data_IF_551553831388
#
_entry.id   IF_551553831388
#
_cell.length_a   1.000
_cell.length_b   1.000
_cell.length_c   1.000
_cell.angle_alpha   90.00
_cell.angle_beta   90.00
_cell.angle_gamma   90.00
#
_symmetry.space_group_name_H-M   'P 1'
#
loop_
_entity.id
_entity.type
_entity.pdbx_description
1 polymer ?
#
# COMPACT_ATOMS: atom_id res chain seq x y z
N UNK A 1 -12.59 -17.95 -8.18
CA UNK A 1 -13.74 -18.95 -8.50
C UNK A 1 -14.45 -19.39 -7.92
N UNK A 2 -16.01 -19.50 -7.61
CA UNK A 2 -16.66 -20.35 -7.00
C UNK A 2 -16.34 -21.96 -6.94
N UNK A 3 -15.99 -22.74 -5.67
CA UNK A 3 -15.64 -24.30 -5.56
C UNK A 3 -16.97 -24.74 -5.88
N UNK A 4 -16.37 -25.37 -7.22
CA UNK A 4 -17.77 -26.26 -8.50
C UNK A 4 -17.68 -27.21 -7.65
N UNK A 5 -16.48 -27.93 -6.81
CA UNK A 5 -17.18 -29.25 -5.66
C UNK A 5 -17.87 -28.94 -4.43
N UNK A 6 -19.25 -29.06 -4.68
CA UNK A 6 -20.04 -29.09 -3.62
C UNK A 6 -19.76 -30.28 -2.52
N UNK A 7 -19.59 -31.65 -2.77
CA UNK A 7 -19.56 -32.52 -2.01
C UNK A 7 -18.68 -33.94 -2.75
N UNK A 8 -17.84 -34.72 -2.11
CA UNK A 8 -17.07 -35.88 -3.15
C UNK A 8 -17.76 -37.06 -1.88
N UNK A 9 -18.20 -37.92 -2.26
CA UNK A 9 -18.70 -39.67 -2.13
C UNK A 9 -19.57 -39.28 -1.08
N UNK A 10 -20.51 -37.94 -1.48
CA UNK A 10 -21.77 -37.47 -0.27
C UNK A 10 -21.49 -36.97 1.07
N UNK A 11 -19.82 -36.40 1.45
CA UNK A 11 -19.20 -35.74 2.05
C UNK A 11 -19.39 -34.56 1.89
N UNK A 12 -20.04 -33.62 2.22
CA UNK A 12 -19.51 -32.01 2.31
C UNK A 12 -18.29 -31.78 1.61
N UNK A 13 -18.32 -30.74 1.29
CA UNK A 13 -16.72 -30.27 0.60
C UNK A 13 -15.74 -30.16 2.02
N UNK A 14 -16.23 -29.17 2.55
CA UNK A 14 -15.86 -28.46 3.75
C UNK A 14 -15.16 -29.66 4.74
N UNK A 15 -15.79 -30.91 4.64
CA UNK A 15 -15.35 -31.78 5.56
C UNK A 15 -14.20 -32.94 5.42
N UNK A 16 -13.78 -32.98 3.99
CA UNK A 16 -12.87 -33.42 3.13
C UNK A 16 -11.59 -32.80 3.51
N UNK A 17 -10.78 -33.38 4.66
CA UNK A 17 -9.15 -32.75 4.79
C UNK A 17 -7.63 -33.72 4.01
N UNK A 18 -8.73 -35.03 3.55
CA UNK A 18 -8.17 -35.55 2.87
C UNK A 18 -8.24 -36.92 1.76
N UNK A 19 -8.04 -36.89 0.60
CA UNK A 19 -7.93 -37.17 -0.33
C UNK A 19 -6.99 -38.84 -0.78
N UNK A 20 -6.90 -39.96 -0.71
CA UNK A 20 -6.05 -40.30 -1.00
C UNK A 20 -4.26 -40.15 -0.63
N UNK A 21 -4.66 -39.71 0.68
CA UNK A 21 -2.88 -39.18 1.05
C UNK A 21 -2.43 -37.70 0.52
N UNK A 22 -3.61 -37.47 -0.02
CA UNK A 22 -3.02 -35.54 -0.17
C UNK A 22 -4.55 -34.69 0.47
N UNK A 23 -3.63 -34.19 1.87
CA UNK A 23 -4.33 -33.24 2.06
C UNK A 23 -5.13 -32.07 0.96
N UNK A 24 -6.50 -31.43 1.70
CA UNK A 24 -7.12 -30.54 1.00
C UNK A 24 -5.97 -29.45 0.58
N UNK A 25 -5.52 -29.15 0.69
CA UNK A 25 -4.48 -27.83 0.66
C UNK A 25 -3.93 -28.66 -0.86
N UNK A 26 -3.32 -29.75 -0.81
CA UNK A 26 -2.62 -29.90 -2.12
C UNK A 26 -3.69 -30.54 -3.56
N UNK A 27 -4.94 -30.26 -3.53
CA UNK A 27 -6.30 -31.07 -4.45
C UNK A 27 -6.46 -29.57 -5.21
N UNK A 28 -5.99 -29.80 -6.25
CA UNK A 28 -6.28 -28.73 -6.86
C UNK A 28 -7.54 -29.06 -7.78
N UNK A 29 -8.17 -29.97 -8.11
CA UNK A 29 -8.73 -30.88 -8.96
C UNK A 29 -9.38 -31.69 -8.69
N UNK A 30 -10.44 -32.38 -9.41
CA UNK A 30 -11.16 -33.36 -8.51
C UNK A 30 -12.15 -33.94 -10.08
N UNK A 31 -12.23 -34.85 -10.77
CA UNK A 31 -12.61 -35.21 -12.28
C UNK A 31 -12.71 -33.76 -12.79
N UNK A 32 -11.58 -33.25 -13.06
CA UNK A 32 -11.65 -31.96 -14.01
C UNK A 32 -12.35 -30.77 -13.43
N UNK A 33 -12.93 -30.80 -12.25
CA UNK A 33 -13.41 -29.70 -11.34
C UNK A 33 -12.38 -28.89 -10.49
N UNK A 34 -12.20 -27.70 -10.17
CA UNK A 34 -11.70 -26.69 -9.55
C UNK A 34 -11.73 -27.44 -8.12
N UNK A 35 -10.73 -27.99 -7.65
CA UNK A 35 -11.14 -28.07 -5.92
C UNK A 35 -10.17 -27.11 -5.08
N UNK A 36 -10.92 -26.07 -4.30
CA UNK A 36 -10.17 -25.15 -3.96
C UNK A 36 -10.53 -25.57 -2.24
N UNK A 37 -9.31 -26.45 -1.65
CA UNK A 37 -10.00 -26.55 0.19
C UNK A 37 -10.70 -25.42 0.57
N UNK A 38 -11.34 -25.67 1.63
CA UNK A 38 -11.61 -24.51 2.81
C UNK A 38 -10.36 -23.96 3.15
N UNK A 39 -9.81 -23.07 2.99
CA UNK A 39 -8.33 -22.31 3.83
C UNK A 39 -9.03 -21.59 4.89
N UNK A 40 -8.68 -21.78 5.76
CA UNK A 40 -9.10 -21.01 7.05
C UNK A 40 -8.58 -19.92 7.05
N UNK A 41 -9.46 -18.59 7.54
CA UNK A 41 -8.31 -17.31 7.58
C UNK A 41 -7.52 -17.17 8.72
N UNK A 42 -6.78 -16.96 9.05
CA UNK A 42 -5.66 -17.13 10.27
C UNK A 42 -4.34 -16.29 10.10
N UNK A 43 -3.36 -16.47 11.04
CA UNK A 43 -2.08 -16.26 11.20
C UNK A 43 -1.91 -16.96 10.90
N UNK A 44 -0.80 -17.44 9.94
CA UNK A 44 0.33 -18.29 9.69
C UNK A 44 1.61 -18.08 10.26
N UNK A 45 1.90 -16.90 10.43
CA UNK A 45 2.96 -16.59 11.67
C UNK A 45 2.52 -15.34 12.79
N UNK A 46 2.76 -15.51 13.87
CA UNK A 46 2.72 -14.68 14.58
C UNK A 46 3.43 -13.11 14.27
N UNK A 47 3.69 -12.03 15.08
CA UNK A 47 4.47 -10.88 15.22
C UNK A 47 5.58 -11.37 14.94
N UNK A 48 6.52 -11.32 13.96
CA UNK A 48 7.86 -11.04 13.98
C UNK A 48 8.82 -10.47 13.40
N UNK A 49 9.85 -10.20 14.37
CA UNK A 49 10.69 -8.73 13.55
C UNK A 49 11.77 -9.19 12.69
N UNK A 50 11.64 -8.14 11.68
CA UNK A 50 12.51 -8.03 10.00
C UNK A 50 13.92 -8.38 10.65
N UNK A 51 14.14 -8.33 11.73
CA UNK A 51 15.58 -8.63 12.20
C UNK A 51 16.66 -7.47 12.71
N UNK A 52 15.98 -6.10 12.33
CA UNK A 52 16.91 -4.98 12.01
C UNK A 52 16.46 -3.54 12.79
N UNK A 53 16.97 -3.09 13.39
CA UNK A 53 16.87 -1.63 14.25
C UNK A 53 16.33 -0.53 13.56
N UNK A 54 15.21 -0.40 13.33
CA UNK A 54 14.43 0.65 12.33
C UNK A 54 13.58 2.08 12.94
N UNK A 55 13.32 2.80 12.49
CA UNK A 55 12.36 3.81 12.83
C UNK A 55 11.17 4.05 12.10
N UNK A 56 10.22 4.18 12.47
CA UNK A 56 8.69 4.59 11.83
C UNK A 56 8.75 4.56 10.54
N UNK A 57 7.89 4.14 9.96
CA UNK A 57 7.37 4.16 8.38
C UNK A 57 7.99 3.13 7.48
N UNK A 58 8.25 1.95 8.01
CA UNK A 58 8.52 0.62 6.88
C UNK A 58 7.22 0.39 5.90
N UNK A 59 7.90 0.20 4.86
CA UNK A 59 7.14 0.15 3.36
C UNK A 59 7.60 -1.46 2.59
N UNK A 60 7.40 -2.22 1.42
CA UNK A 60 7.33 -3.37 1.39
C UNK A 60 7.34 -3.35 -0.04
N UNK A 61 8.06 -4.16 -1.26
CA UNK A 61 7.54 -4.83 -2.23
C UNK A 61 7.74 -6.15 -2.56
N UNK A 62 7.28 -6.45 -3.43
CA UNK A 62 7.58 -8.09 -3.91
C UNK A 62 8.16 -8.47 -5.47
N UNK A 63 9.54 -8.88 -5.70
CA UNK A 63 9.95 -9.59 -6.50
C UNK A 63 9.11 -11.12 -6.82
N UNK A 64 8.20 -10.72 -8.37
CA UNK A 64 7.41 -12.25 -7.63
C UNK A 64 8.45 -13.08 -8.96
N UNK A 65 9.43 -12.66 -10.01
CA UNK A 65 10.30 -13.11 -10.44
C UNK A 65 11.65 -14.12 -9.65
N UNK A 66 11.48 -13.47 -8.62
CA UNK A 66 12.92 -14.44 -7.93
C UNK A 66 12.41 -14.96 -6.25
N UNK A 67 10.80 -14.41 -6.31
CA UNK A 67 10.37 -14.96 -4.53
C UNK A 67 10.74 -14.15 -3.49
N UNK A 68 11.25 -13.34 -4.07
CA UNK A 68 12.08 -11.74 -2.76
C UNK A 68 11.05 -10.92 -2.36
N UNK A 69 10.59 -10.89 -1.00
CA UNK A 69 10.20 -9.85 -0.34
C UNK A 69 11.53 -8.47 0.02
N UNK A 70 11.20 -7.10 -0.72
CA UNK A 70 11.73 -6.10 -0.18
C UNK A 70 11.31 -5.71 1.04
N UNK A 71 11.84 -4.81 1.93
CA UNK A 71 11.29 -4.11 2.90
C UNK A 71 12.55 -2.85 3.24
N UNK A 72 12.02 -1.76 2.89
CA UNK A 72 12.76 -0.58 3.34
C UNK A 72 12.13 -0.23 4.98
N UNK A 73 13.09 0.54 5.51
CA UNK A 73 12.68 1.38 6.50
C UNK A 73 13.71 2.31 6.93
N UNK A 74 13.30 3.87 7.56
CA UNK A 74 14.22 4.38 8.16
C UNK A 74 14.89 3.34 8.99
N UNK A 75 16.20 4.47 9.37
CA UNK A 75 17.30 3.65 10.27
C UNK A 75 17.36 4.26 11.33
N UNK A 76 17.36 3.69 12.77
CA UNK A 76 17.74 4.87 13.68
C UNK A 76 19.13 5.06 14.02
N UNK A 77 19.31 6.36 13.72
CA UNK A 77 20.66 7.23 13.73
C UNK A 77 20.37 8.26 12.49
N UNK A 78 19.62 7.80 11.39
CA UNK A 78 19.21 8.77 10.88
C UNK A 78 19.69 7.91 9.26
N UNK A 79 19.52 8.08 8.14
CA UNK A 79 19.31 7.02 6.96
C UNK A 79 18.04 6.54 6.74
N UNK A 80 18.40 6.00 5.68
CA UNK A 80 17.55 4.67 5.44
C UNK A 80 18.08 3.70 5.03
N UNK A 81 17.50 2.58 5.03
CA UNK A 81 17.98 0.59 5.30
C UNK A 81 16.84 -0.10 4.37
N UNK A 82 17.64 -0.60 3.81
CA UNK A 82 16.34 -2.10 3.41
C UNK A 82 16.89 -3.60 3.53
N UNK A 83 16.13 -4.69 3.30
CA UNK A 83 16.51 -6.08 3.41
C UNK A 83 15.65 -6.43 2.33
N UNK A 84 16.13 -8.06 2.20
CA UNK A 84 15.84 -8.73 1.39
C UNK A 84 15.29 -9.85 1.86
N UNK A 85 14.54 -10.88 1.90
CA UNK A 85 13.74 -11.82 2.03
C UNK A 85 13.59 -12.87 1.49
N UNK A 86 13.48 -13.71 2.25
CA UNK A 86 12.52 -15.16 0.60
C UNK A 86 12.20 -15.96 2.13
N UNK A 87 10.85 -16.14 1.37
CA UNK A 87 9.79 -17.82 2.09
C UNK A 87 10.56 -19.00 1.82
N UNK A 88 10.52 -18.98 3.61
CA UNK A 88 11.02 -20.92 3.86
C UNK A 88 9.58 -21.65 4.03
N UNK A 89 9.22 -22.76 2.92
CA UNK A 89 8.31 -23.77 3.34
C UNK A 89 8.89 -24.45 4.38
N UNK A 90 9.43 -24.43 4.77
CA UNK A 90 10.02 -26.06 5.22
C UNK A 90 9.37 -25.09 6.69
N UNK A 91 10.12 -24.19 7.23
CA UNK A 91 9.18 -23.11 9.02
C UNK A 91 8.13 -22.50 8.70
N UNK A 92 7.68 -21.96 7.34
CA UNK A 92 6.60 -21.09 7.11
C UNK A 92 6.97 -19.63 7.63
N UNK A 93 8.46 -19.57 7.21
CA UNK A 93 8.96 -17.90 7.90
C UNK A 93 9.94 -17.39 6.61
N UNK A 94 9.96 -16.30 6.98
CA UNK A 94 11.06 -15.39 6.02
C UNK A 94 12.73 -15.60 6.45
N UNK A 95 13.57 -16.44 5.56
CA UNK A 95 14.50 -15.90 5.73
C UNK A 95 15.25 -14.58 5.17
N UNK A 96 15.36 -14.25 6.30
CA UNK A 96 16.08 -12.44 5.40
C UNK A 96 17.69 -12.28 5.51
N UNK A 97 18.21 -11.94 4.38
CA UNK A 97 19.50 -11.39 4.06
C UNK A 97 20.14 -10.07 5.11
N UNK A 98 21.39 -9.37 4.84
CA UNK A 98 21.75 -8.25 5.49
C UNK A 98 21.13 -7.36 4.77
N UNK A 99 21.24 -6.24 6.26
CA UNK A 99 20.47 -4.67 5.80
C UNK A 99 21.80 -4.07 4.90
N UNK A 100 20.92 -3.31 4.09
CA UNK A 100 21.76 -3.08 2.83
C UNK A 100 21.32 -1.18 3.32
N UNK A 101 22.50 -0.58 2.71
CA UNK A 101 21.97 0.71 2.93
C UNK A 101 21.79 1.71 1.55
N UNK A 102 20.28 2.48 1.91
CA UNK A 102 19.84 3.09 0.67
C UNK A 102 20.28 4.69 1.07
N UNK A 103 19.99 4.95 2.14
CA UNK A 103 20.91 6.39 2.51
C UNK A 103 21.33 6.37 3.45
N UNK A 104 22.81 6.64 3.62
CA UNK A 104 23.61 6.84 4.69
C UNK A 104 23.67 7.99 5.78
N UNK A 105 23.49 9.02 5.24
CA UNK A 105 23.20 10.24 6.15
C UNK A 105 21.81 11.64 6.81
N UNK A 106 20.91 11.10 5.50
CA UNK A 106 19.91 12.28 5.95
C UNK A 106 18.61 11.42 6.15
N UNK A 107 17.76 11.93 6.51
CA UNK A 107 16.31 11.20 7.36
C UNK A 107 15.60 10.59 6.18
N UNK A 108 15.32 9.65 6.08
CA UNK A 108 14.37 8.50 5.38
C UNK A 108 12.78 8.45 6.27
N UNK A 109 12.37 9.42 5.40
CA UNK A 109 10.89 9.88 5.99
C UNK A 109 9.88 9.68 4.54
N UNK A 110 8.60 8.85 4.30
CA UNK A 110 7.57 9.32 3.90
C UNK A 110 8.17 7.89 2.64
N UNK A 111 8.77 7.29 2.75
CA UNK A 111 9.01 6.13 1.48
C UNK A 111 8.17 5.23 1.01
N UNK A 112 8.59 5.48 -0.37
CA UNK A 112 7.66 4.13 -0.96
C UNK A 112 8.62 3.33 -1.78
N UNK A 113 7.98 2.16 -2.04
CA UNK A 113 8.84 1.42 -3.01
C UNK A 113 7.97 0.32 -4.03
N UNK A 114 8.57 0.05 -5.04
CA UNK A 114 7.88 -0.86 -5.97
C UNK A 114 8.57 -1.74 -6.57
N UNK A 115 8.26 -2.64 -7.11
CA UNK A 115 8.89 -3.85 -8.13
C UNK A 115 9.27 -3.50 -9.40
N UNK A 116 10.13 -3.65 -10.36
CA UNK A 116 9.34 -3.44 -11.43
C UNK A 116 9.98 -5.08 -12.08
N UNK A 117 9.04 -5.35 -12.13
CA UNK A 117 9.36 -7.02 -13.56
C UNK A 117 10.02 -6.53 -14.93
N UNK A 118 9.57 -5.66 -15.21
CA UNK A 118 9.65 -5.35 -16.79
C UNK A 118 11.44 -5.61 -16.96
N UNK A 119 12.07 -4.58 -15.79
CA UNK A 119 13.34 -3.91 -16.22
C UNK A 119 14.30 -5.17 -14.86
N UNK A 120 13.15 -6.32 -14.14
CA UNK A 120 13.68 -6.99 -13.13
C UNK A 120 14.77 -5.74 -11.86
N UNK A 121 14.10 -4.74 -11.38
CA UNK A 121 14.21 -4.10 -10.80
C UNK A 121 13.54 -3.50 -9.10
N UNK A 122 14.38 -2.77 -8.53
CA UNK A 122 13.42 -2.51 -7.29
C UNK A 122 13.13 -0.98 -7.33
N UNK A 123 12.46 -0.34 -7.27
CA UNK A 123 12.53 1.04 -7.06
C UNK A 123 12.54 1.78 -5.26
N UNK A 124 12.41 2.88 -5.29
CA UNK A 124 12.88 3.38 -3.90
C UNK A 124 12.30 5.29 -4.21
N UNK A 125 11.99 5.59 -3.14
CA UNK A 125 11.61 6.89 -2.98
C UNK A 125 11.70 7.27 -1.74
N UNK A 126 11.97 8.71 -1.84
CA UNK A 126 11.81 9.02 0.24
C UNK A 126 11.84 10.89 -0.34
N UNK A 127 11.71 11.26 0.98
CA UNK A 127 11.88 12.49 1.68
C UNK A 127 13.34 12.47 2.19
N UNK A 128 14.05 13.42 2.39
CA UNK A 128 15.40 13.97 2.75
C UNK A 128 14.88 14.55 3.82
N UNK A 129 15.03 14.20 5.12
CA UNK A 129 14.26 15.02 6.81
C UNK A 129 14.85 16.34 7.33
N UNK A 130 16.36 16.71 6.41
CA UNK A 130 16.84 17.89 6.73
C UNK A 130 16.66 18.64 5.60
N UNK A 131 16.70 18.81 4.71
CA UNK A 131 16.50 19.87 3.27
C UNK A 131 15.25 19.17 2.64
N UNK A 132 14.12 19.09 3.01
CA UNK A 132 13.10 18.57 2.35
C UNK A 132 13.29 18.24 0.79
N UNK A 133 14.13 17.54 0.86
CA UNK A 133 14.51 17.14 -0.98
C UNK A 133 13.73 15.70 -1.08
N UNK A 134 13.17 15.35 -2.13
CA UNK A 134 12.62 14.21 -2.95
C UNK A 134 13.61 13.61 -3.77
N UNK A 135 13.94 12.45 -2.99
CA UNK A 135 15.10 11.67 -3.82
C UNK A 135 13.97 10.30 -4.65
N UNK A 136 15.11 9.78 -5.25
CA UNK A 136 14.81 8.33 -5.86
C UNK A 136 16.42 7.26 -6.09
N UNK A 137 16.07 6.20 -6.08
CA UNK A 137 16.91 5.53 -6.61
C UNK A 137 15.87 4.09 -6.76
N UNK A 138 16.86 3.29 -7.79
CA UNK A 138 16.96 2.35 -8.07
C UNK A 138 17.65 0.61 -8.06
N UNK A 139 17.44 -0.18 -7.63
CA UNK A 139 18.60 -1.41 -7.70
C UNK A 139 18.30 -2.64 -8.13
N UNK A 140 19.36 -3.23 -8.64
CA UNK A 140 19.12 -4.77 -8.48
C UNK A 140 19.61 -5.50 -7.50
N UNK A 141 18.22 -6.76 -7.23
CA UNK A 141 18.30 -7.90 -6.25
C UNK A 141 18.96 -8.61 -6.77
N UNK A 142 20.26 -9.22 -5.92
CA UNK A 142 20.82 -10.50 -6.58
C UNK A 142 20.50 -11.77 -5.98
N UNK A 143 20.51 -12.82 -6.71
CA UNK A 143 19.93 -14.44 -5.65
C UNK A 143 20.91 -14.51 -4.83
N UNK A 144 21.81 -13.61 -3.89
CA UNK A 144 22.23 -13.66 -2.41
C UNK A 144 21.40 -12.67 -1.60
N UNK A 145 20.49 -12.00 -2.10
CA UNK A 145 19.66 -11.02 -1.41
C UNK A 145 20.39 -9.84 -1.32
N UNK A 146 21.54 -9.50 -1.82
CA UNK A 146 22.36 -8.27 -1.88
C UNK A 146 21.37 -7.24 -2.97
N UNK A 147 21.83 -5.96 -2.43
CA UNK A 147 21.24 -4.80 -3.92
C UNK A 147 22.16 -4.12 -4.52
N UNK A 148 22.46 -3.68 -5.82
CA UNK A 148 23.46 -3.13 -6.33
C UNK A 148 22.70 -2.02 -7.23
N UNK A 149 22.65 -0.82 -6.13
CA UNK A 149 22.56 0.27 -6.59
C UNK A 149 22.69 1.65 -7.42
N UNK A 150 21.84 2.10 -7.91
CA UNK A 150 22.37 3.16 -9.39
C UNK A 150 22.77 4.44 -7.90
N UNK A 151 22.77 5.11 -8.76
CA UNK A 151 23.05 6.88 -8.29
C UNK A 151 21.47 7.10 -8.03
N UNK A 152 21.76 8.08 -6.63
CA UNK A 152 20.37 8.71 -6.11
C UNK A 152 20.43 9.97 -6.81
N UNK A 153 18.98 9.56 -7.69
CA UNK A 153 18.11 10.61 -8.27
C UNK A 153 17.67 12.12 -6.70
N UNK A 154 17.81 13.35 -7.13
CA UNK A 154 17.23 14.08 -6.83
C UNK A 154 15.89 14.75 -7.61
N UNK A 155 15.14 14.55 -7.15
CA UNK A 155 13.74 14.58 -7.52
C UNK A 155 13.04 16.47 -7.74
N UNK A 156 13.10 16.82 -7.01
CA UNK A 156 13.06 18.18 -6.42
C UNK A 156 13.63 18.60 -4.53
N UNK A 157 14.56 19.68 -5.30
CA UNK A 157 15.21 20.53 -4.07
C UNK A 157 14.63 21.47 -3.72
N UNK A 158 14.74 21.46 -2.07
CA UNK A 158 13.72 22.53 -1.30
C UNK A 158 12.36 22.80 -1.31
N UNK A 159 12.11 21.82 -1.09
CA UNK A 159 10.56 21.44 -0.81
C UNK A 159 10.03 22.43 -0.04
N UNK A 160 9.23 23.42 0.27
CA UNK A 160 8.67 23.96 1.11
C UNK A 160 7.87 23.23 1.89
N UNK A 161 8.60 22.90 3.65
CA UNK A 161 7.41 22.51 4.68
C UNK A 161 6.69 22.71 4.73
N UNK A 162 5.68 23.34 4.64
CA UNK A 162 4.63 22.98 5.97
C UNK A 162 4.89 21.78 6.45
N UNK A 163 5.36 22.24 8.11
CA UNK A 163 6.15 20.35 8.58
C UNK A 163 4.94 19.78 9.19
N UNK A 164 3.54 19.46 8.31
CA UNK A 164 2.58 18.89 9.40
C UNK A 164 2.17 17.54 7.96
N UNK A 165 2.65 17.90 6.48
CA UNK A 165 2.23 17.18 5.91
C UNK A 165 3.81 16.31 5.15
N UNK A 166 4.54 16.31 5.58
CA UNK A 166 5.86 15.97 4.83
C UNK A 166 6.28 14.61 5.35
N UNK A 167 5.34 13.73 6.66
CA UNK A 167 6.02 12.55 6.68
C UNK A 167 5.12 10.83 6.07
N UNK A 168 4.06 11.87 5.62
CA UNK A 168 3.16 10.52 4.96
C UNK A 168 3.34 10.53 3.38
N UNK A 169 3.72 11.44 2.56
CA UNK A 169 3.29 11.57 1.16
C UNK A 169 3.77 11.00 0.85
N UNK A 170 5.01 10.50 0.64
CA UNK A 170 5.47 9.18 -0.67
C UNK A 170 4.89 7.53 -0.34
N UNK A 171 4.58 7.21 1.08
CA UNK A 171 3.85 6.34 1.26
C UNK A 171 2.71 6.18 -0.01
N UNK A 172 3.17 5.09 -0.58
CA UNK A 172 2.40 4.54 -1.96
C UNK A 172 2.28 5.61 -2.51
N UNK A 173 3.26 6.73 -2.87
CA UNK A 173 3.41 7.75 -3.80
C UNK A 173 4.22 7.55 -4.86
N UNK A 174 4.80 5.97 -5.05
CA UNK A 174 5.55 5.32 -6.27
C UNK A 174 4.66 4.12 -6.65
N UNK A 175 4.58 4.31 -7.94
CA UNK A 175 3.96 2.89 -8.99
C UNK A 175 4.52 2.65 -10.57
N UNK A 176 4.80 1.38 -10.31
CA UNK A 176 5.79 1.25 -11.92
C UNK A 176 4.80 0.60 -12.61
N UNK A 177 4.81 0.94 -14.03
CA UNK A 177 4.32 0.43 -14.90
C UNK A 177 5.12 -0.71 -15.49
N UNK A 178 4.44 -2.02 -15.23
CA UNK A 178 4.76 -3.21 -15.16
C UNK A 178 4.65 -3.73 -16.66
N UNK A 179 4.67 -3.10 -17.93
CA UNK A 179 4.74 -3.64 -19.10
C UNK A 179 6.18 -2.31 -19.64
N UNK A 180 6.31 -1.62 -19.27
CA UNK A 180 7.47 -0.80 -19.67
C UNK A 180 8.09 -0.57 -18.88
N UNK A 181 8.36 -0.81 -17.55
CA UNK A 181 9.46 -0.63 -16.22
C UNK A 181 9.56 1.39 -16.23
N UNK A 182 8.41 1.99 -16.70
CA UNK A 182 8.43 3.62 -15.88
C UNK A 182 7.83 3.83 -14.82
N UNK A 183 8.24 4.44 -14.10
CA UNK A 183 7.81 4.55 -12.60
C UNK A 183 7.07 5.65 -12.38
N UNK A 184 6.01 6.10 -12.19
CA UNK A 184 5.03 7.17 -11.61
C UNK A 184 5.54 7.62 -10.01
N UNK A 185 6.44 8.65 -9.93
CA UNK A 185 6.56 9.43 -8.18
C UNK A 185 5.33 10.76 -8.31
N UNK A 186 4.57 10.48 -7.31
CA UNK A 186 3.58 11.50 -6.88
C UNK A 186 3.70 12.13 -5.10
N UNK A 187 3.87 13.11 -5.33
CA UNK A 187 3.53 13.89 -3.85
C UNK A 187 3.23 15.63 -4.18
N UNK A 188 2.94 15.49 -2.48
CA UNK A 188 2.05 17.03 -2.39
C UNK A 188 3.33 17.65 -2.48
N UNK A 189 3.22 18.88 -3.11
CA UNK A 189 3.91 20.31 -3.07
C UNK A 189 3.04 21.65 -2.41
N UNK A 190 3.74 22.00 -1.04
CA UNK A 190 2.91 22.72 -0.38
C UNK A 190 3.25 24.25 -0.94
N UNK A 191 4.44 24.49 -1.60
CA UNK A 191 4.93 25.69 -2.33
C UNK A 191 5.02 25.51 -3.90
N UNK A 192 3.89 25.41 -4.37
CA UNK A 192 3.71 24.85 -6.19
C UNK A 192 3.81 26.50 -6.50
N UNK A 193 5.22 26.77 -7.16
CA UNK A 193 5.32 27.57 -8.42
C UNK A 193 5.09 27.20 -9.38
N UNK A 194 4.39 26.08 -9.91
CA UNK A 194 3.99 25.30 -11.03
C UNK A 194 2.02 25.81 -10.98
N UNK A 195 2.28 27.36 -11.70
CA UNK A 195 0.81 27.60 -11.77
C UNK A 195 -0.14 28.52 -10.84
N UNK A 196 0.96 29.17 -10.08
CA UNK A 196 1.13 30.71 -9.72
C UNK A 196 0.55 31.23 -8.11
N UNK A 197 0.18 30.05 -7.32
CA UNK A 197 -0.51 30.23 -6.22
C UNK A 197 -0.04 29.51 -5.57
N UNK A 198 0.93 30.47 -4.06
CA UNK A 198 1.71 29.57 -3.23
C UNK A 198 1.55 28.85 -1.69
N UNK A 199 -0.06 29.06 -1.76
CA UNK A 199 -0.90 28.83 -0.45
C UNK A 199 -1.99 27.44 -0.67
N UNK A 200 -1.89 26.88 -1.75
CA UNK A 200 -2.37 25.49 -1.99
C UNK A 200 -1.30 24.52 -2.47
N UNK A 201 -1.85 23.21 -1.38
CA UNK A 201 -0.87 22.05 -1.62
C UNK A 201 -1.18 21.30 -2.91
N UNK A 202 -0.59 20.99 -3.81
CA UNK A 202 -0.98 20.46 -5.17
C UNK A 202 -0.32 19.04 -4.99
N UNK A 203 -0.91 18.05 -6.11
CA UNK A 203 -0.34 17.34 -6.05
C UNK A 203 0.65 17.21 -7.50
N UNK A 204 1.81 16.55 -7.07
CA UNK A 204 2.68 17.05 -8.21
C UNK A 204 3.30 15.86 -8.78
N UNK A 205 3.75 15.26 -10.02
CA UNK A 205 4.07 14.05 -10.60
C UNK A 205 4.73 14.13 -11.34
N UNK A 206 5.94 12.90 -11.32
CA UNK A 206 6.95 12.75 -12.56
C UNK A 206 7.00 11.53 -12.68
N UNK A 207 7.20 11.24 -14.16
CA UNK A 207 7.73 9.76 -14.71
C UNK A 207 8.96 9.82 -14.75
N UNK A 208 9.81 8.64 -13.95
CA UNK A 208 10.63 7.75 -13.93
C UNK A 208 11.15 6.64 -14.76
N UNK A 209 12.31 6.47 -15.73
CA UNK A 209 12.77 5.59 -16.40
C UNK A 209 14.16 5.60 -16.12
N UNK A 210 14.60 4.15 -15.83
CA UNK A 210 16.06 3.67 -15.47
C UNK A 210 16.66 3.81 -16.73
N UNK A 211 17.82 3.33 -17.06
CA UNK A 211 19.16 2.67 -17.29
C UNK A 211 19.18 1.39 -17.00
N UNK A 212 19.53 0.43 -17.26
CA UNK A 212 19.63 -0.86 -16.62
C UNK A 212 21.13 -1.38 -16.60
N UNK A 213 21.64 -0.76 -17.21
CA UNK A 213 23.14 -1.12 -17.39
C UNK A 213 23.80 -0.65 -16.45
N UNK A 214 23.17 0.45 -15.79
CA UNK A 214 24.46 1.13 -14.62
C UNK A 214 22.89 1.31 -12.84
N UNK A 215 21.56 1.17 -13.35
CA UNK A 215 20.67 1.43 -12.82
C UNK A 215 20.17 2.58 -12.40
N UNK A 216 20.88 3.88 -13.15
CA UNK A 216 20.77 5.59 -13.20
C UNK A 216 19.46 5.69 -13.67
N UNK A 217 19.22 6.92 -12.91
CA UNK A 217 17.43 7.21 -13.33
C UNK A 217 17.61 8.45 -13.70
N UNK A 218 16.43 8.37 -15.02
CA UNK A 218 16.34 9.88 -15.88
C UNK A 218 14.82 10.45 -15.22
N UNK A 219 14.37 11.76 -14.94
CA UNK A 219 13.33 12.08 -15.11
C UNK A 219 12.68 13.20 -15.98
N UNK A 220 10.98 13.22 -16.60
CA UNK A 220 10.32 13.90 -16.81
C UNK A 220 10.36 15.05 -16.21
N UNK A 221 9.51 15.61 -16.82
CA UNK A 221 9.00 17.44 -16.58
C UNK A 221 8.38 16.86 -15.05
N UNK A 222 8.23 18.12 -14.26
CA UNK A 222 7.43 17.65 -13.33
C UNK A 222 6.07 18.51 -13.48
N UNK A 223 4.70 17.63 -13.22
CA UNK A 223 3.71 17.99 -14.01
C UNK A 223 2.66 17.90 -12.73
N UNK A 224 1.61 19.23 -12.56
CA UNK A 224 0.52 19.74 -11.21
C UNK A 224 -0.51 17.96 -11.93
N UNK A 225 -1.12 17.41 -11.12
CA UNK A 225 -1.57 16.43 -11.42
C UNK A 225 -3.38 16.74 -10.81
N UNK A 226 -3.81 18.12 -9.86
CA UNK A 226 -4.48 17.88 -9.69
C UNK A 226 -4.81 19.46 -8.84
N UNK A 227 -6.03 20.22 -9.88
CA UNK A 227 -5.99 21.78 -9.25
C UNK A 227 -7.22 21.77 -8.57
N UNK A 228 -6.99 21.77 -7.49
CA UNK A 228 -8.08 22.47 -6.48
C UNK A 228 -8.74 24.06 -7.22
N UNK A 229 -9.99 24.25 -6.57
CA UNK A 229 -10.33 25.77 -6.76
C UNK A 229 -9.57 26.76 -5.15
N UNK A 230 -9.83 27.98 -5.61
CA UNK A 230 -9.54 28.74 -4.58
C UNK A 230 -9.57 28.81 -3.23
N UNK A 231 -8.14 27.99 -2.53
CA UNK A 231 -8.61 27.10 -0.99
C UNK A 231 -8.53 26.04 -0.97
N UNK A 232 -8.64 25.35 -1.90
CA UNK A 232 -8.63 23.68 -1.93
C UNK A 232 -7.19 23.05 -2.00
N UNK A 233 -6.61 22.38 -0.92
CA UNK A 233 -5.72 21.85 -0.65
C UNK A 233 -5.85 20.24 -0.73
N UNK A 234 -5.14 19.30 -1.10
CA UNK A 234 -5.01 18.34 -1.66
C UNK A 234 -4.11 17.78 -0.50
N UNK A 235 -4.06 17.54 0.51
CA UNK A 235 -3.07 17.18 1.79
C UNK A 235 -2.15 15.73 1.38
N UNK A 236 -2.72 14.66 0.77
CA UNK A 236 -2.36 13.43 0.49
C UNK A 236 -2.64 12.92 -1.20
N UNK A 237 -1.57 12.14 -1.06
CA UNK A 237 -1.63 11.58 -2.79
C UNK A 237 -0.89 9.87 -3.15
N UNK A 238 -2.04 9.56 -3.13
CA UNK A 238 -1.18 8.09 -3.47
C UNK A 238 -1.74 7.51 -5.43
N UNK A 239 -0.76 6.55 -5.63
CA UNK A 239 -0.84 6.25 -6.67
C UNK A 239 -0.82 4.42 -7.14
N UNK A 240 -1.37 4.18 -8.05
CA UNK A 240 -1.01 2.60 -8.63
C UNK A 240 -1.28 2.37 -9.80
N UNK A 241 -0.78 1.46 -10.45
CA UNK A 241 -0.65 0.81 -11.76
C UNK A 241 -2.02 0.52 -12.34
N UNK A 242 -2.36 0.62 -13.45
CA UNK A 242 -3.76 0.05 -14.15
C UNK A 242 -2.78 -0.57 -15.49
N UNK A 243 -3.24 -1.79 -15.11
CA UNK A 243 -2.36 -2.68 -16.21
C UNK A 243 -3.25 -2.98 -17.41
N UNK A 244 -5.00 -2.90 -17.00
CA UNK A 244 -5.91 -2.93 -18.24
C UNK A 244 -5.74 -2.07 -19.43
N UNK A 245 -5.99 -0.57 -18.36
CA UNK A 245 -5.56 0.89 -19.32
C UNK A 245 -4.37 1.30 -19.80
N UNK A 246 -3.26 0.23 -19.01
CA UNK A 246 -1.68 0.60 -19.21
C UNK A 246 -1.68 2.11 -18.64
N UNK A 247 -2.40 2.59 -17.87
CA UNK A 247 -2.53 3.71 -17.57
C UNK A 247 -2.06 3.81 -15.71
N UNK A 248 -1.59 4.93 -15.06
CA UNK A 248 -1.74 5.59 -13.24
C UNK A 248 -3.18 5.67 -12.78
N UNK A 249 -3.48 5.10 -11.85
CA UNK A 249 -4.33 6.06 -11.11
C UNK A 249 -3.83 6.32 -9.55
N UNK A 250 -4.71 7.92 -9.69
CA UNK A 250 -3.94 8.13 -7.97
C UNK A 250 -5.19 8.75 -7.83
N UNK A 251 -4.92 8.87 -5.72
CA UNK A 251 -6.15 8.85 -5.40
C UNK A 251 -5.81 10.07 -4.73
N UNK A 252 -6.49 10.73 -4.50
CA UNK A 252 -5.89 11.97 -3.19
C UNK A 252 -7.06 12.68 -2.24
N UNK A 253 -7.08 13.02 -0.90
CA UNK A 253 -8.30 13.66 -0.82
C UNK A 253 -7.75 15.59 -0.42
N UNK A 254 -9.51 16.39 -0.58
CA UNK A 254 -9.06 17.61 -0.70
C UNK A 254 -9.46 18.31 0.90
N UNK A 255 -8.81 19.23 1.38
CA UNK A 255 -9.02 20.07 2.47
C UNK A 255 -9.97 20.95 2.53
N UNK A 256 -10.26 21.46 3.29
CA UNK A 256 -11.60 23.07 3.18
C UNK A 256 -12.84 22.40 3.30
N UNK A 257 -13.45 23.53 2.48
CA UNK A 257 -14.93 23.36 2.90
C UNK A 257 -15.61 22.24 1.61
N UNK A 258 -14.61 21.75 0.80
CA UNK A 258 -15.17 20.41 -0.28
C UNK A 258 -14.66 19.35 0.17
N UNK A 259 -14.58 18.65 1.29
CA UNK A 259 -13.45 17.35 1.85
C UNK A 259 -14.33 16.31 1.11
N UNK A 260 -13.72 15.62 0.70
CA UNK A 260 -13.99 13.81 0.06
C UNK A 260 -12.72 13.58 -0.77
N UNK A 261 -12.58 12.41 -1.23
CA UNK A 261 -11.68 11.63 -1.53
C UNK A 261 -12.06 11.82 -3.01
N UNK A 262 -10.92 11.92 -4.00
CA UNK A 262 -10.37 11.96 -5.20
C UNK A 262 -9.96 11.02 -5.99
N UNK A 263 -10.57 10.33 -6.93
CA UNK A 263 -9.42 9.69 -8.08
C UNK A 263 -9.31 10.41 -9.33
N UNK A 264 -8.35 9.94 -9.95
CA UNK A 264 -7.77 10.71 -11.51
C UNK A 264 -6.74 9.49 -12.24
N UNK A 265 -6.97 9.76 -13.03
CA UNK A 265 -6.23 9.11 -14.28
C UNK A 265 -4.94 9.34 -14.90
N UNK A 266 -3.91 9.04 -14.28
CA UNK A 266 -2.56 9.56 -14.80
C UNK A 266 -1.51 8.86 -16.50
N UNK A 267 -1.80 9.44 -17.45
CA UNK A 267 -1.38 9.03 -18.52
C UNK A 267 0.18 9.45 -18.72
N UNK A 268 1.00 8.46 -19.25
CA UNK A 268 1.97 9.08 -19.96
C UNK A 268 1.16 9.64 -21.29
N UNK A 269 2.05 11.44 -21.22
CA UNK A 269 1.72 11.60 -22.98
C UNK A 269 3.40 12.42 -22.87
N UNK A 270 3.82 11.71 -23.94
CA UNK A 270 5.25 12.06 -24.57
C UNK A 270 6.41 12.29 -23.82
N UNK A 271 6.34 11.57 -22.88
CA UNK A 271 7.36 10.97 -21.71
C UNK A 271 6.82 11.52 -20.25
N UNK A 272 5.80 12.74 -20.51
CA UNK A 272 5.69 13.46 -19.12
C UNK A 272 4.50 13.09 -18.53
N UNK A 273 3.81 13.08 -17.59
CA UNK A 273 2.70 12.57 -16.63
C UNK A 273 1.60 13.32 -16.97
N UNK A 274 0.34 13.30 -17.22
CA UNK A 274 -0.67 14.06 -17.76
C UNK A 274 -1.86 13.42 -17.33
N UNK A 275 -2.44 13.94 -16.05
CA UNK A 275 -3.53 13.97 -15.67
C UNK A 275 -4.63 14.17 -16.10
N UNK A 276 -5.45 13.48 -16.04
CA UNK A 276 -7.60 13.51 -16.56
C UNK A 276 -8.50 12.88 -15.33
N UNK A 277 -9.51 13.57 -15.72
CA UNK A 277 -11.01 13.37 -15.31
C UNK A 277 -10.90 12.57 -13.89
N UNK A 278 -10.64 13.93 -12.92
CA UNK A 278 -10.58 14.00 -11.87
C UNK A 278 -11.96 14.02 -11.21
N UNK A 279 -12.16 12.76 -10.46
CA UNK A 279 -13.27 12.82 -9.94
C UNK A 279 -13.65 12.28 -8.87
N UNK A 280 -14.51 13.21 -8.02
CA UNK A 280 -14.89 13.11 -6.68
C UNK A 280 -15.61 11.78 -6.12
N UNK A 281 -15.16 11.10 -5.13
CA UNK A 281 -16.41 10.24 -4.22
C UNK A 281 -17.61 10.71 -4.19
N UNK A 282 -19.13 10.79 -4.12
CA UNK A 282 -20.03 11.94 -4.01
C UNK A 282 -20.45 10.96 -3.00
N UNK A 283 -21.18 12.21 -2.12
CA UNK A 283 -21.75 12.12 -1.12
C UNK A 283 -21.04 11.70 0.51
N UNK A 284 -19.38 12.23 0.05
CA UNK A 284 -18.90 11.62 1.57
C UNK A 284 -18.02 12.79 1.93
N UNK A 285 -18.76 14.48 2.48
CA UNK A 285 -18.28 15.06 3.53
C UNK A 285 -18.15 14.45 4.78
N UNK A 286 -16.83 13.47 5.25
CA UNK A 286 -16.31 12.95 6.59
C UNK A 286 -15.64 11.66 6.15
N UNK A 287 -14.99 11.40 4.67
CA UNK A 287 -14.12 10.29 4.93
C UNK A 287 -13.01 10.97 4.07
N UNK A 288 -11.64 10.72 4.51
CA UNK A 288 -10.52 11.18 4.14
C UNK A 288 -8.87 10.24 4.12
N UNK A 289 -8.31 10.20 3.36
CA UNK A 289 -6.75 9.57 3.47
C UNK A 289 -6.24 9.57 4.15
N UNK A 290 -6.50 10.50 5.34
CA UNK A 290 -5.97 10.94 6.17
C UNK A 290 -6.35 10.29 7.88
N UNK A 291 -5.06 9.72 8.65
CA UNK A 291 -6.03 8.94 9.59
C UNK A 291 -6.27 9.62 10.99
N UNK A 292 -6.36 11.09 11.07
CA UNK A 292 -6.93 11.81 12.28
C UNK A 292 -8.28 12.48 11.34
N UNK A 293 -9.08 12.47 11.76
CA UNK A 293 -10.71 13.51 11.75
C UNK A 293 -10.55 14.33 12.55
N UNK A 294 -9.55 15.01 13.29
CA UNK A 294 -9.69 16.02 14.09
C UNK A 294 -9.58 17.26 12.82
N UNK A 295 -9.63 16.88 11.70
CA UNK A 295 -9.46 18.62 11.14
C UNK A 295 -8.17 18.92 10.76
N UNK A 296 -7.59 18.68 12.55
CA UNK A 296 -6.25 19.60 13.10
C UNK A 296 -5.15 18.73 12.50
N UNK A 297 -4.93 18.91 10.99
CA UNK A 297 -3.67 18.61 10.56
C UNK A 297 -2.50 18.98 11.36
N UNK A 298 -2.69 19.20 12.66
CA UNK A 298 -1.45 20.14 13.24
C UNK A 298 -0.75 18.87 14.49
N UNK A 299 -0.02 18.35 13.75
CA UNK A 299 0.80 17.50 14.59
C UNK A 299 1.79 18.72 15.42
N UNK A 300 0.86 19.46 15.74
CA UNK A 300 2.19 20.26 16.92
C UNK A 300 2.50 19.32 18.34
N UNK A 301 2.08 17.89 18.24
CA UNK A 301 2.84 16.85 19.49
C UNK A 301 4.13 16.50 18.76
N UNK A 302 4.62 16.70 17.06
CA UNK A 302 5.78 16.43 16.67
C UNK A 302 5.96 14.77 16.12
N UNK A 303 4.82 14.25 16.84
CA UNK A 303 5.14 12.33 16.63
C UNK A 303 3.83 11.94 15.35
N UNK A 304 2.99 12.55 14.88
CA UNK A 304 1.84 11.78 14.63
C UNK A 304 1.70 11.88 12.73
N UNK A 305 0.91 12.73 12.79
CA UNK A 305 -0.31 13.00 11.72
C UNK A 305 0.37 12.66 10.04
N UNK A 306 1.64 12.74 9.73
CA UNK A 306 2.23 12.36 8.78
C UNK A 306 3.51 11.04 8.86
N UNK A 307 3.37 10.29 10.04
CA UNK A 307 4.07 9.28 10.19
C UNK A 307 3.61 8.26 9.34
N UNK A 308 2.34 7.81 9.51
CA UNK A 308 1.43 6.67 9.48
C UNK A 308 0.50 6.69 7.95
N UNK A 309 1.13 6.26 7.16
CA UNK A 309 0.58 5.87 6.25
C UNK A 309 1.27 4.76 5.51
N UNK A 310 -0.05 3.56 5.39
CA UNK A 310 -0.18 2.55 4.86
C UNK A 310 -0.42 2.87 3.56
N UNK A 311 -0.83 1.02 2.78
CA UNK A 311 -1.20 1.37 1.45
C UNK A 311 -2.71 1.67 1.25
N UNK A 312 -2.94 2.50 0.78
CA UNK A 312 -4.80 2.98 1.30
C UNK A 312 -5.58 2.53 -0.56
N UNK A 313 -4.71 2.07 -1.03
CA UNK A 313 -5.37 1.50 -2.48
C UNK A 313 -4.86 0.16 -2.80
N UNK A 314 -5.50 -0.56 -3.30
CA UNK A 314 -4.95 -2.06 -4.39
C UNK A 314 -5.95 -2.09 -5.35
N UNK A 315 -5.37 -2.51 -6.30
CA UNK A 315 -5.85 -2.78 -7.50
C UNK A 315 -6.83 -4.53 -7.61
N UNK A 316 -7.64 -4.40 -7.69
CA UNK A 316 -8.17 -6.02 -7.79
C UNK A 316 -8.20 -6.44 -9.10
N UNK A 317 -7.49 -7.26 -9.88
CA UNK A 317 -7.47 -7.54 -10.86
C UNK A 317 -8.75 -8.99 -11.61
N UNK A 318 -9.25 -9.57 -10.45
CA UNK A 318 -10.43 -9.79 -10.83
C UNK A 318 -11.86 -9.13 -11.06
N UNK A 319 -12.15 -8.02 -10.25
CA UNK A 319 -13.05 -7.18 -10.91
C UNK A 319 -12.42 -6.39 -11.75
N UNK A 320 -11.55 -6.14 -11.97
CA UNK A 320 -11.24 -4.59 -12.44
C UNK A 320 -11.33 -3.37 -12.05
N UNK A 321 -11.33 -3.70 -10.44
CA UNK A 321 -11.62 -2.38 -9.93
C UNK A 321 -10.59 -1.90 -8.46
N UNK A 322 -10.14 -0.90 -8.26
CA UNK A 322 -9.28 -0.03 -7.69
C UNK A 322 -10.40 -0.39 -5.62
N UNK A 323 -9.81 -0.95 -4.96
CA UNK A 323 -10.43 -0.85 -3.86
C UNK A 323 -9.46 0.29 -2.55
N UNK A 324 -10.34 1.41 -2.13
CA UNK A 324 -9.71 2.18 -1.14
C UNK A 324 -10.33 2.22 0.03
N UNK A 325 -9.21 1.99 0.96
CA UNK A 325 -9.58 2.44 2.33
C UNK A 325 -9.39 3.63 2.96
N UNK A 326 -10.71 3.97 3.78
CA UNK A 326 -10.73 5.21 4.25
C UNK A 326 -11.13 5.29 5.54
N UNK A 327 -9.95 6.76 6.04
CA UNK A 327 -10.64 6.90 7.51
C UNK A 327 -11.58 7.58 7.72
N UNK A 328 -12.16 8.07 8.77
CA UNK A 328 -13.35 9.41 9.05
C UNK A 328 -12.61 10.61 10.08
N UNK A 329 -13.31 11.23 9.69
CA UNK A 329 -13.42 12.72 10.78
C UNK A 329 -13.92 12.60 11.78
N UNK A 330 -14.53 11.70 12.21
CA UNK A 330 -15.77 11.26 12.93
C UNK A 330 -15.67 10.36 13.88
N UNK A 331 -15.88 10.48 15.43
CA UNK A 331 -15.75 8.91 16.25
C UNK A 331 -16.74 8.24 16.53
N UNK A 332 -17.98 8.81 15.77
CA UNK A 332 -19.12 7.87 15.17
C UNK A 332 -19.13 7.20 14.03
N UNK A 333 -18.09 7.85 12.87
CA UNK A 333 -18.65 6.73 11.62
C UNK A 333 -17.90 5.88 11.46
N UNK A 334 -17.87 4.75 11.31
CA UNK A 334 -16.59 3.69 10.90
C UNK A 334 -16.06 3.46 9.61
N UNK A 335 -14.48 3.68 9.50
CA UNK A 335 -14.03 3.57 8.07
C UNK A 335 -14.99 3.08 7.57
N UNK A 336 -14.41 3.14 6.05
CA UNK A 336 -15.16 2.37 4.50
C UNK A 336 -14.12 2.07 3.21
N UNK A 337 -14.51 0.84 3.33
CA UNK A 337 -14.26 0.11 1.92
C UNK A 337 -14.52 1.06 0.78
N UNK A 338 -14.41 1.65 -0.07
CA UNK A 338 -15.05 2.18 -1.26
C UNK A 338 -14.40 1.15 -2.80
N UNK A 339 -15.00 1.24 -3.53
CA UNK A 339 -14.24 0.55 -5.09
C UNK A 339 -14.52 1.95 -6.13
N UNK A 340 -13.66 1.99 -6.80
CA UNK A 340 -13.92 2.59 -8.30
C UNK A 340 -13.16 1.84 -9.40
N UNK A 341 -14.03 1.76 -10.38
CA UNK A 341 -13.73 1.89 -12.06
C UNK A 341 -12.43 2.44 -12.94
N UNK A 342 -11.19 2.48 -13.48
CA UNK A 342 -11.05 3.10 -13.99
C UNK A 342 -11.76 2.37 -15.87
N UNK A 343 -12.19 3.27 -16.74
CA UNK A 343 -12.58 3.02 -17.83
C UNK A 343 -11.45 3.50 -18.55
N UNK A 344 -10.40 3.79 -18.50
CA UNK A 344 -9.99 4.36 -20.26
C UNK A 344 -10.12 5.81 -20.02
N UNK A 345 -11.27 6.05 -20.02
CA UNK A 345 -11.71 7.06 -20.32
C UNK A 345 -12.80 8.34 -19.33
N UNK A 346 -12.76 7.29 -18.22
CA UNK A 346 -13.56 7.92 -16.78
C UNK A 346 -13.16 7.37 -15.64
N UNK A 347 -13.61 7.61 -14.65
CA UNK A 347 -13.38 6.98 -13.35
C UNK A 347 -15.05 7.05 -12.27
N UNK A 348 -15.11 5.56 -12.49
CA UNK A 348 -16.72 5.52 -12.12
C UNK A 348 -16.74 5.00 -10.67
N UNK A 349 -17.15 5.45 -9.48
CA UNK A 349 -17.30 5.40 -8.12
C UNK A 349 -18.18 4.31 -8.24
N UNK A 350 -17.98 3.41 -7.11
CA UNK A 350 -19.18 2.62 -6.50
C UNK A 350 -19.58 3.26 -5.31
N UNK A 351 -20.21 4.01 -5.39
CA UNK A 351 -20.61 4.98 -3.74
C UNK A 351 -20.91 3.93 -2.87
N UNK A 352 -21.42 3.08 -2.78
CA UNK A 352 -21.98 2.39 -1.62
C UNK A 352 -21.46 2.15 -0.67
N UNK A 353 -20.09 1.69 -0.93
CA UNK A 353 -19.18 1.01 -0.24
C UNK A 353 -19.16 0.03 1.38
N UNK A 354 -18.32 -0.61 1.93
CA UNK A 354 -19.08 -1.14 3.09
C UNK A 354 -17.89 -0.84 3.98
N UNK A 355 -18.85 -0.33 5.65
CA UNK A 355 -18.04 -0.16 6.74
C UNK A 355 -17.13 -1.26 7.27
N UNK A 356 -16.28 -1.14 8.16
CA UNK A 356 -15.46 -2.03 8.67
C UNK A 356 -15.09 -2.20 9.90
N UNK A 357 -15.53 -3.20 10.35
CA UNK A 357 -16.09 -3.93 11.84
C UNK A 357 -14.86 -3.44 12.84
N UNK A 358 -13.74 -2.90 12.19
CA UNK A 358 -12.64 -3.23 13.72
C UNK A 358 -12.80 -1.85 14.32
N UNK A 359 -14.00 -1.50 14.16
CA UNK A 359 -14.40 -0.04 15.26
C UNK A 359 -14.31 1.00 14.77
N UNK A 360 -14.75 1.63 15.73
CA UNK A 360 -15.65 3.39 15.05
C UNK A 360 -14.65 4.31 15.45
N UNK A 361 -13.05 3.84 16.09
CA UNK A 361 -12.27 4.85 16.52
C UNK A 361 -10.87 4.61 16.56
N UNK A 362 -11.02 5.43 15.39
CA UNK A 362 -9.37 6.07 14.00
C UNK A 362 -9.63 7.24 14.48
N UNK A 363 -9.93 7.44 16.25
CA UNK A 363 -9.91 9.00 17.03
C UNK A 363 -9.13 9.06 17.45
N UNK A 364 -8.09 8.35 17.53
CA UNK A 364 -6.19 9.05 18.41
C UNK A 364 -5.73 9.24 17.25
N UNK A 365 -4.99 10.29 16.79
CA UNK A 365 -3.72 10.45 16.24
C UNK A 365 -3.09 9.22 15.09
N UNK A 366 -3.32 9.24 13.93
CA UNK A 366 -2.78 8.90 12.99
C UNK A 366 -2.62 7.84 12.54
N UNK A 367 -4.09 6.38 13.16
CA UNK A 367 -3.96 5.40 12.86
C UNK A 367 -4.61 4.64 11.70
N UNK A 368 -4.14 5.10 10.49
CA UNK A 368 -4.70 4.72 9.26
C UNK A 368 -4.99 3.67 8.65
N UNK A 369 -6.30 3.40 7.86
CA UNK A 369 -6.38 2.27 7.70
C UNK A 369 -5.63 1.36 6.38
N UNK A 370 -5.33 0.42 6.81
CA UNK A 370 -4.19 -0.05 5.71
C UNK A 370 -4.71 -1.20 4.64
N UNK A 371 -4.76 -1.48 3.73
CA UNK A 371 -5.20 -2.43 2.80
C UNK A 371 -4.29 -3.10 1.56
N UNK A 372 -4.62 -4.39 1.72
CA UNK A 372 -3.52 -5.52 1.16
C UNK A 372 -4.44 -6.46 0.34
N UNK A 373 -4.21 -6.51 -0.71
CA UNK A 373 -4.80 -7.59 -2.25
C UNK A 373 -4.18 -9.15 -2.07
N UNK A 374 -4.56 -10.28 -1.71
CA UNK A 374 -4.50 -11.52 -2.11
C UNK A 374 -4.81 -11.90 -3.63
N UNK A 375 -4.07 -11.83 -4.75
CA UNK A 375 -4.66 -11.95 -6.01
C UNK A 375 -4.86 -13.31 -6.16
N UNK A 376 -4.19 -14.48 -5.52
CA UNK A 376 -4.30 -15.64 -5.37
C UNK A 376 -5.83 -16.10 -4.93
N UNK A 377 -6.50 -15.54 -4.30
CA UNK A 377 -7.58 -16.03 -3.09
C UNK A 377 -8.93 -14.80 -3.29
N UNK A 378 -8.32 -13.37 -4.35
CA UNK A 378 -9.23 -12.31 -4.56
C UNK A 378 -9.81 -11.90 -3.14
N UNK A 379 -9.04 -11.46 -2.37
CA UNK A 379 -9.62 -10.94 -0.53
C UNK A 379 -9.00 -10.13 -0.88
N UNK A 380 -9.09 -9.08 0.23
CA UNK A 380 -8.28 -7.92 1.00
C UNK A 380 -8.29 -8.24 2.08
N UNK A 381 -7.10 -7.65 2.59
CA UNK A 381 -7.29 -7.69 4.57
C UNK A 381 -7.29 -6.18 4.92
N UNK A 382 -7.90 -5.46 5.56
CA UNK A 382 -7.79 -4.07 6.14
C UNK A 382 -7.73 -4.52 7.80
N UNK A 383 -6.84 -3.04 8.10
CA UNK A 383 -5.93 -3.31 9.53
C UNK A 383 -6.79 -1.99 10.04
N UNK A 384 -7.08 -2.20 11.22
CA UNK A 384 -7.96 -1.47 12.22
C UNK A 384 -7.46 -1.52 13.69
N UNK A 385 -7.64 -0.46 14.52
CA UNK A 385 -7.38 -0.25 15.78
C UNK A 385 -8.71 0.08 16.89
N UNK A 386 -8.81 -1.17 17.99
CA UNK A 386 -9.93 -0.35 18.25
C UNK A 386 -9.92 -0.91 19.91
N UNK A 387 -8.52 -0.32 20.35
CA UNK A 387 -7.75 -1.27 21.70
C UNK A 387 -7.01 -2.32 21.33
N UNK A 388 -7.40 -3.20 20.53
CA UNK A 388 -6.81 -4.22 20.02
C UNK A 388 -6.06 -4.27 18.55
N UNK A 389 -5.52 -4.59 17.68
CA UNK A 389 -5.30 -4.54 16.36
C UNK A 389 -5.82 -5.78 15.86
N UNK A 390 -6.21 -5.48 14.84
CA UNK A 390 -7.15 -6.54 14.28
C UNK A 390 -7.14 -6.28 12.87
N UNK A 391 -7.55 -7.51 12.16
CA UNK A 391 -7.51 -7.65 10.34
C UNK A 391 -9.10 -8.04 10.51
N UNK A 392 -9.70 -7.35 9.47
CA UNK A 392 -10.73 -8.02 8.77
C UNK A 392 -10.94 -7.82 7.21
N UNK A 393 -11.02 -9.41 6.74
CA UNK A 393 -10.98 -10.15 5.54
C UNK A 393 -12.29 -9.66 4.41
N UNK A 394 -11.83 -9.25 3.38
CA UNK A 394 -13.06 -8.92 2.41
C UNK A 394 -13.08 -9.81 1.05
N UNK A 395 -14.09 -9.41 -0.10
CA UNK A 395 -14.31 -9.40 -1.08
C UNK A 395 -15.00 -8.74 -1.55
N UNK A 396 -14.71 -8.26 -3.23
CA UNK A 396 -15.53 -7.33 -3.80
C UNK A 396 -16.25 -8.21 -5.23
N UNK A 397 -17.28 -7.88 -5.49
CA UNK A 397 -17.81 -8.32 -6.52
C UNK A 397 -18.23 -7.08 -7.62
N UNK A 398 -18.34 -6.48 -8.47
CA UNK A 398 -18.43 -5.72 -9.28
C UNK A 398 -20.30 -5.63 -9.08
N UNK A 399 -20.83 -6.73 -9.05
CA UNK A 399 -22.18 -6.87 -9.27
C UNK A 399 -23.08 -6.85 -8.07
N UNK A 400 -22.47 -7.31 -7.27
CA UNK A 400 -22.58 -8.16 -5.54
C UNK A 400 -21.88 -6.86 -4.83
N UNK A 401 -21.55 -5.68 -4.87
CA UNK A 401 -20.16 -5.02 -3.74
C UNK A 401 -19.57 -5.86 -3.23
N UNK A 402 -18.78 -5.14 -1.77
CA UNK A 402 -17.94 -6.25 -1.14
C UNK A 402 -18.75 -7.06 0.06
N UNK A 403 -18.05 -8.24 0.56
CA UNK A 403 -18.61 -9.25 1.41
C UNK A 403 -17.42 -9.31 2.40
N UNK A 404 -18.13 -9.16 3.49
CA UNK A 404 -17.04 -9.26 5.59
C UNK A 404 -16.92 -10.75 4.95
N UNK A 405 -15.84 -11.34 5.67
CA UNK A 405 -15.74 -12.82 5.59
C UNK A 405 -15.33 -13.20 7.18
N UNK A 406 -15.15 -12.32 7.92
CA UNK A 406 -14.85 -12.28 9.42
C UNK A 406 -15.18 -11.29 10.52
N UNK A 407 -16.32 -10.82 10.28
CA UNK A 407 -16.81 -9.29 10.76
C UNK A 407 -17.02 -9.74 12.21
N UNK A 408 -17.71 -11.27 12.66
CA UNK A 408 -17.96 -11.80 13.86
C UNK A 408 -16.87 -12.67 14.14
N UNK A 409 -15.08 -12.44 13.90
CA UNK A 409 -14.70 -13.51 14.21
C UNK A 409 -13.15 -12.29 13.70
N UNK A 410 -12.88 -11.11 14.29
CA UNK A 410 -11.63 -10.38 13.43
C UNK A 410 -10.07 -10.80 14.31
N UNK A 411 -9.12 -11.26 13.44
CA UNK A 411 -8.17 -12.00 13.41
C UNK A 411 -7.61 -10.69 14.20
N UNK A 412 -6.97 -10.83 15.69
CA UNK A 412 -6.14 -9.93 16.58
C UNK A 412 -4.81 -10.00 16.17
N UNK A 413 -4.04 -8.91 15.76
CA UNK A 413 -2.86 -9.11 15.65
C UNK A 413 -1.83 -8.69 16.54
N UNK A 414 -2.48 -8.14 17.45
CA UNK A 414 -1.46 -7.56 19.12
C UNK A 414 -3.03 -7.46 20.14
N UNK A 415 -2.54 -7.77 21.34
CA UNK A 415 -3.35 -7.46 22.68
C UNK A 415 -2.58 -6.07 23.04
N UNK A 416 -1.60 -5.72 22.82
CA UNK A 416 -1.13 -4.31 22.86
C UNK A 416 -1.66 -3.15 23.04
N UNK A 417 -2.17 -1.61 23.29
CA UNK A 417 -2.74 -0.60 23.28
C UNK A 417 -1.85 0.00 22.27
N UNK A 418 -0.37 -0.13 22.28
CA UNK A 418 0.50 0.39 21.36
C UNK A 418 0.65 -0.27 20.00
N UNK A 419 0.27 0.31 18.87
CA UNK A 419 -0.47 -0.33 17.79
C UNK A 419 0.95 -0.63 16.86
N UNK A 420 1.01 -1.72 16.65
CA UNK A 420 1.78 -2.35 15.12
C UNK A 420 1.72 -1.55 14.58
N UNK A 421 0.95 -0.78 13.96
CA UNK A 421 0.98 -0.30 12.21
C UNK A 421 1.29 1.70 12.62
N UNK A 422 2.05 2.04 13.86
CA UNK A 422 2.24 3.35 13.36
C UNK A 422 3.68 3.31 12.49
N UNK A 423 2.96 3.50 11.32
CA UNK A 423 4.14 3.69 10.74
C UNK A 423 4.11 3.15 9.08
N UNK A 424 2.93 3.04 8.24
CA UNK A 424 3.40 2.23 6.86
C UNK A 424 3.31 0.65 6.75
N UNK A 425 2.00 0.24 7.36
CA UNK A 425 1.88 -0.94 6.89
C UNK A 425 1.78 -1.55 5.16
N UNK A 426 2.79 -2.09 4.47
CA UNK A 426 2.74 -2.62 2.99
C UNK A 426 2.25 -3.73 2.94
N UNK A 427 1.28 -3.87 2.41
CA UNK A 427 0.32 -5.47 2.52
C UNK A 427 1.09 -5.63 0.94
N UNK A 428 1.52 -7.10 1.06
CA UNK A 428 1.67 -7.56 -0.18
C UNK A 428 1.33 -8.41 -0.70
N UNK A 429 0.66 -9.08 -1.67
CA UNK A 429 0.24 -10.32 -1.92
C UNK A 429 1.87 -11.33 -2.35
N UNK A 430 1.99 -12.65 -1.55
CA UNK A 430 2.91 -13.25 -1.87
C UNK A 430 2.38 -14.92 -2.59
N UNK A 431 1.57 -14.28 -3.80
CA UNK A 431 1.05 -15.29 -4.46
C UNK A 431 1.89 -16.70 -4.78
N UNK A 432 3.49 -16.89 -4.78
CA UNK A 432 4.56 -17.44 -4.58
C UNK A 432 4.45 -18.06 -3.28
N UNK A 433 4.12 -18.17 -1.93
CA UNK A 433 4.00 -18.65 -1.00
C UNK A 433 3.33 -20.25 -1.30
N UNK A 434 3.09 -20.73 -1.04
CA UNK A 434 2.57 -22.47 -1.40
C UNK A 434 1.49 -22.29 -0.46
N UNK A 435 0.23 -21.61 -0.82
CA UNK A 435 -0.74 -21.53 -0.26
C UNK A 435 -1.71 -19.99 -0.53
N UNK A 436 -0.83 -19.13 -0.80
CA UNK A 436 -1.40 -17.75 -1.40
C UNK A 436 -0.68 -17.15 0.34
N UNK A 437 0.01 -17.35 0.91
CA UNK A 437 -0.06 -16.15 2.00
C UNK A 437 0.28 -14.98 2.08
N UNK A 438 -0.67 -13.75 2.27
CA UNK A 438 -0.37 -12.26 2.33
C UNK A 438 0.53 -11.81 3.55
N UNK A 439 1.30 -10.91 3.00
CA UNK A 439 2.71 -10.53 4.23
C UNK A 439 2.02 -8.90 4.31
N UNK A 440 2.47 -8.61 6.08
CA UNK A 440 1.97 -7.56 6.50
C UNK A 440 3.16 -7.02 6.94
N UNK A 441 3.63 -5.70 6.50
CA UNK A 441 4.68 -5.29 7.27
C UNK A 441 4.62 -4.03 7.65
N UNK A 442 4.70 -4.26 9.17
CA UNK A 442 4.48 -2.64 9.85
C UNK A 442 5.54 -2.31 10.81
N UNK A 443 5.55 -0.75 11.62
CA UNK A 443 6.76 -0.98 12.43
C UNK A 443 5.91 -1.06 14.07
N UNK A 444 6.58 -1.59 14.98
CA UNK A 444 6.94 -1.59 16.40
C UNK A 444 6.88 0.09 16.58
N UNK A 445 5.99 0.38 17.78
CA UNK A 445 5.72 1.46 17.83
C UNK A 445 7.09 1.62 19.31
N UNK A 446 6.96 0.47 20.22
CA UNK A 446 7.60 0.93 21.44
C UNK A 446 9.24 0.71 21.01
N UNK A 447 9.59 -0.51 20.08
CA UNK A 447 10.97 -1.25 19.66
C UNK A 447 11.33 0.15 18.74
N UNK A 448 10.38 0.37 17.84
CA UNK A 448 10.84 1.02 16.12
C UNK A 448 10.86 -0.36 15.35
N UNK A 449 11.28 -1.08 15.41
CA UNK A 449 11.44 -2.35 14.62
C UNK A 449 10.73 -2.40 13.52
N UNK A 450 11.00 -2.85 12.24
CA UNK A 450 10.66 -3.35 11.16
C UNK A 450 9.63 -4.87 11.91
N UNK A 451 8.63 -4.86 11.72
CA UNK A 451 7.79 -6.88 12.33
C UNK A 451 7.09 -6.90 10.67
N UNK A 452 6.63 -8.65 10.69
CA UNK A 452 5.56 -8.90 9.69
C UNK A 452 4.73 -9.72 10.60
N UNK A 453 3.90 -10.06 9.84
CA UNK A 453 3.05 -11.28 9.55
C UNK A 453 2.91 -11.79 8.72
N UNK A 454 2.84 -13.06 8.39
CA UNK A 454 2.06 -13.72 7.44
C UNK A 454 0.90 -14.66 7.64
N UNK A 455 -0.45 -13.66 6.63
CA UNK A 455 -1.93 -14.01 6.63
C UNK A 455 -2.51 -15.47 5.60
N UNK A 456 -3.26 -15.87 6.07
CA UNK A 456 -3.96 -16.29 5.09
C UNK A 456 -5.46 -16.22 5.57
N UNK A 457 -5.91 -15.68 3.92
CA UNK A 457 -7.30 -14.98 4.02
C UNK A 457 -8.14 -15.89 3.20
N UNK A 458 -8.56 -17.02 3.78
CA UNK A 458 -9.06 -18.42 3.13
C UNK A 458 -9.47 -18.14 1.78
N UNK A 459 -10.39 -19.10 1.36
CA UNK A 459 -11.20 -19.17 0.11
C UNK A 459 -11.76 -20.34 0.00
#
# INVERSE_FOLDING_TARGET
>A
MANQVKSFNGVAIANIKNINGLTDANIKNINGQEFTGTIDIGLVTSYTQVAVAGNYGSNMTYDEDNNFVYVQFPRNGGGGGAVVGSFNSSNQNVDWGSVQTIESSNAFSGNSCDYDKYNNRVWTAWIGGGDNTIYARCGTIASDKSISWGTTLTIQNGYSTYSRYNQGLLQQGLAVDQSTGKCLVVWNNANDTIGGNASNHHPNGVILTVDTSDNSITQSSHVRLATGGSGQGFPTIKCHYDPDNTEWVAITDADGSSTGIYALRVTNSSGNPAAANQTQLTSNSGFSLQGDGSGDHNATNGAAGGRYGGHWMVYDTLSDHFIVASSTNSSSTAPKLFAFENTGSGINWDTTGIAVSHGTTISQSGKGGTIAYSHARNRFATHGQDGDEKLEIFSYDASGGFTSHNSSSLITISTDDDPFFRGGASMQDMSAFAGGATMIVGTDYDSRYPYYILLEMGG
#
